data_IF_836632211019
#
_entry.id   IF_836632211019
#
_cell.length_a   1.000
_cell.length_b   1.000
_cell.length_c   1.000
_cell.angle_alpha   90.00
_cell.angle_beta   90.00
_cell.angle_gamma   90.00
#
_symmetry.space_group_name_H-M   'P 1'
#
loop_
_entity.id
_entity.type
_entity.pdbx_description
1 polymer ?
#
# COMPACT_ATOMS: atom_id res chain seq x y z
N UNK A 1 -23.45 22.61 -6.11
CA UNK A 1 -22.50 22.59 -5.32
C UNK A 1 -22.71 21.67 -4.49
N UNK A 2 -21.60 20.81 -4.94
CA UNK A 2 -21.32 19.55 -3.82
C UNK A 2 -19.93 19.44 -3.06
N UNK A 3 -20.73 19.18 -1.46
CA UNK A 3 -20.19 19.20 -0.61
C UNK A 3 -18.96 18.35 -0.81
N UNK A 4 -17.71 19.16 -0.81
CA UNK A 4 -16.27 18.17 -0.79
C UNK A 4 -16.66 17.38 0.83
N UNK A 5 -16.85 17.08 1.11
CA UNK A 5 -16.69 16.27 2.34
C UNK A 5 -15.28 16.33 2.84
N UNK A 6 -15.21 16.66 3.63
CA UNK A 6 -14.00 16.99 4.68
C UNK A 6 -13.61 15.61 4.90
N UNK A 7 -12.66 14.83 4.47
CA UNK A 7 -11.84 13.69 4.46
C UNK A 7 -11.28 14.11 5.92
N UNK A 8 -11.96 13.20 6.94
CA UNK A 8 -10.99 13.14 8.20
C UNK A 8 -10.14 11.95 8.69
N UNK A 9 -9.14 12.51 9.06
CA UNK A 9 -7.97 11.76 9.35
C UNK A 9 -7.88 11.88 10.99
N UNK A 10 -8.04 10.83 11.56
CA UNK A 10 -7.64 10.60 12.94
C UNK A 10 -6.48 10.28 13.33
N UNK A 11 -6.16 11.02 14.02
CA UNK A 11 -4.57 10.54 14.82
C UNK A 11 -4.90 9.79 15.65
N UNK A 12 -3.98 8.49 15.33
CA UNK A 12 -3.57 7.70 16.73
C UNK A 12 -2.67 7.01 17.05
N UNK A 13 -2.59 6.89 18.39
CA UNK A 13 -1.20 6.52 18.84
C UNK A 13 -0.88 5.50 19.44
N UNK A 14 -0.03 4.67 18.88
CA UNK A 14 0.22 3.29 18.95
C UNK A 14 1.52 3.54 19.79
N UNK A 15 2.30 3.33 20.89
CA UNK A 15 3.51 2.63 21.70
C UNK A 15 4.19 4.20 21.32
N UNK A 16 3.82 5.38 21.33
CA UNK A 16 4.43 6.92 20.91
C UNK A 16 4.85 7.25 19.90
N UNK A 17 4.32 6.15 19.00
CA UNK A 17 3.91 6.59 17.25
C UNK A 17 2.94 6.68 16.88
N UNK A 18 2.65 7.55 15.97
CA UNK A 18 1.50 8.43 15.36
C UNK A 18 1.14 8.34 13.92
N UNK A 19 -0.25 7.39 14.11
CA UNK A 19 -0.35 7.23 12.70
C UNK A 19 -1.73 7.81 12.27
N UNK A 20 -1.96 8.65 11.25
CA UNK A 20 -3.12 8.84 10.24
C UNK A 20 -4.05 7.92 9.71
N UNK A 21 -5.14 8.16 10.10
CA UNK A 21 -6.05 6.94 9.79
C UNK A 21 -7.17 7.36 9.25
N UNK A 22 -7.43 7.21 7.55
CA UNK A 22 -8.57 7.46 7.16
C UNK A 22 -9.90 6.62 6.89
N UNK A 23 -10.73 6.22 7.72
CA UNK A 23 -11.91 5.35 7.26
C UNK A 23 -13.10 5.12 6.51
N UNK A 24 -13.64 4.59 6.12
CA UNK A 24 -15.02 4.58 5.97
C UNK A 24 -16.10 2.96 5.87
N UNK A 25 -16.76 3.08 6.40
CA UNK A 25 -17.60 2.08 7.11
C UNK A 25 -18.02 0.82 5.79
N UNK A 26 -18.02 1.60 4.62
CA UNK A 26 -18.41 0.96 3.88
C UNK A 26 -20.17 1.09 3.33
N UNK A 27 -20.93 0.53 2.44
CA UNK A 27 -22.55 1.06 2.44
C UNK A 27 -22.98 0.51 3.32
N UNK A 28 -24.38 1.33 3.72
CA UNK A 28 -25.40 0.73 4.87
C UNK A 28 -25.89 -0.43 4.28
N UNK A 29 -25.89 -1.94 4.94
CA UNK A 29 -26.32 -2.64 4.64
C UNK A 29 -25.73 -3.90 3.94
N UNK A 30 -24.44 -3.55 3.53
CA UNK A 30 -23.52 -4.38 3.21
C UNK A 30 -23.20 -5.87 4.46
N UNK A 31 -23.72 -6.61 3.06
CA UNK A 31 -23.75 -8.21 4.40
C UNK A 31 -22.05 -8.46 4.07
N UNK A 32 -21.15 -7.89 3.25
CA UNK A 32 -19.57 -7.87 2.98
C UNK A 32 -19.12 -7.33 4.35
N UNK A 33 -18.31 -8.29 5.17
CA UNK A 33 -17.46 -8.08 6.39
C UNK A 33 -16.19 -7.55 6.22
N UNK A 34 -15.58 -7.93 4.68
CA UNK A 34 -14.41 -7.72 4.64
C UNK A 34 -13.96 -6.43 4.71
N UNK A 35 -12.89 -6.22 5.59
CA UNK A 35 -12.29 -5.28 5.92
C UNK A 35 -11.13 -5.02 5.05
N UNK A 36 -10.41 -3.51 4.14
CA UNK A 36 -9.34 -3.34 3.51
C UNK A 36 -8.46 -2.30 3.84
N UNK A 37 -7.20 -2.91 4.09
CA UNK A 37 -6.50 -1.84 4.35
C UNK A 37 -5.49 -1.02 3.50
N UNK A 38 -5.27 0.37 3.29
CA UNK A 38 -4.19 0.56 2.20
C UNK A 38 -3.32 1.26 3.01
N UNK A 39 -1.90 0.77 2.43
CA UNK A 39 -0.47 1.30 2.84
C UNK A 39 0.16 1.90 2.09
N UNK A 40 0.28 2.51 1.65
CA UNK A 40 0.80 3.74 1.10
C UNK A 40 2.62 3.46 0.84
N UNK A 41 3.50 4.30 -0.10
CA UNK A 41 4.61 3.86 -0.35
C UNK A 41 5.39 5.19 0.33
N UNK A 42 6.82 4.77 -0.17
CA UNK A 42 8.07 5.56 0.94
C UNK A 42 7.30 7.40 0.27
N UNK A 43 7.68 8.05 1.65
CA UNK A 43 7.26 9.63 1.28
C UNK A 43 6.19 9.98 1.01
N UNK A 44 5.09 9.21 0.59
CA UNK A 44 3.67 9.67 0.49
C UNK A 44 2.67 9.48 1.83
N UNK A 45 1.72 9.27 1.05
CA UNK A 45 0.60 9.29 2.26
C UNK A 45 -0.69 8.82 1.67
N UNK A 46 -1.98 8.87 2.82
CA UNK A 46 -3.07 8.54 2.50
C UNK A 46 -3.63 9.17 0.86
N UNK A 47 -3.65 10.57 0.70
CA UNK A 47 -4.09 11.34 -0.55
C UNK A 47 -3.60 10.80 -1.81
N UNK A 48 -2.75 10.29 -2.00
CA UNK A 48 -1.89 9.58 -3.52
C UNK A 48 -2.95 8.74 -3.54
N UNK A 49 -3.62 7.65 -2.77
CA UNK A 49 -4.20 6.53 -2.64
C UNK A 49 -5.67 6.67 -2.43
N UNK A 50 -6.13 7.70 -2.49
CA UNK A 50 -7.71 8.27 -2.60
C UNK A 50 -8.63 7.89 -3.70
N UNK A 51 -8.24 7.87 -5.37
CA UNK A 51 -8.70 7.46 -6.05
C UNK A 51 -9.32 5.70 -5.41
N UNK A 52 -8.18 4.75 -5.58
CA UNK A 52 -8.34 3.52 -5.06
C UNK A 52 -9.16 3.33 -3.56
N UNK A 53 -8.96 3.94 -2.73
CA UNK A 53 -9.86 3.86 -1.64
C UNK A 53 -11.12 4.54 -2.29
N UNK A 54 -11.48 5.33 -2.39
CA UNK A 54 -12.84 5.61 -2.80
C UNK A 54 -13.40 4.25 -3.92
N UNK A 55 -12.99 3.85 -4.64
CA UNK A 55 -13.46 2.50 -5.49
C UNK A 55 -13.49 1.71 -4.15
N UNK A 56 -12.78 1.35 -3.52
CA UNK A 56 -13.08 -0.19 -2.89
C UNK A 56 -14.18 0.43 -1.64
N UNK A 57 -14.12 1.81 -0.99
CA UNK A 57 -14.71 2.17 0.29
C UNK A 57 -16.56 2.32 -0.75
N UNK A 58 -16.23 2.39 -1.33
CA UNK A 58 -18.15 2.04 -2.36
C UNK A 58 -18.27 0.99 -2.46
N UNK A 59 -17.83 -0.14 -1.31
CA UNK A 59 -17.93 -1.44 -1.30
C UNK A 59 -17.80 -1.84 -0.13
N UNK A 60 -16.74 -1.71 0.79
CA UNK A 60 -16.57 -2.06 1.39
C UNK A 60 -15.48 -1.39 2.79
N UNK A 61 -15.77 -1.99 3.72
CA UNK A 61 -15.14 -1.24 5.20
C UNK A 61 -13.47 -0.58 4.69
N UNK A 62 -13.31 0.22 5.05
CA UNK A 62 -11.89 0.64 4.16
C UNK A 62 -11.03 1.71 4.84
N UNK A 63 -9.78 0.78 5.25
CA UNK A 63 -8.95 2.20 5.63
C UNK A 63 -7.74 1.98 4.69
N UNK A 64 -7.30 3.81 4.84
CA UNK A 64 -5.97 4.26 4.56
C UNK A 64 -4.85 4.66 5.71
N UNK A 65 -3.88 4.45 5.77
CA UNK A 65 -3.13 4.54 6.49
C UNK A 65 -1.85 5.41 6.06
N UNK A 66 -1.98 6.66 7.00
CA UNK A 66 -0.45 7.32 6.99
C UNK A 66 0.69 6.73 8.24
N UNK A 67 1.60 6.44 7.28
CA UNK A 67 2.48 5.82 8.75
C UNK A 67 3.31 6.69 9.56
N UNK A 68 3.95 6.70 10.84
CA UNK A 68 4.43 7.26 11.63
C UNK A 68 5.97 8.09 10.32
N UNK A 69 5.72 9.56 10.47
CA UNK A 69 6.69 9.89 10.12
C UNK A 69 6.49 10.41 8.42
N UNK A 70 5.10 10.23 7.89
CA UNK A 70 4.07 10.39 6.69
C UNK A 70 3.17 11.20 7.03
N UNK A 71 2.83 11.68 5.80
CA UNK A 71 0.91 12.20 5.63
C UNK A 71 0.85 13.52 7.05
N UNK A 72 1.84 13.96 7.41
CA UNK A 72 2.21 14.74 8.73
C UNK A 72 1.66 14.17 9.70
N UNK A 73 2.21 13.47 9.78
CA UNK A 73 2.21 12.42 11.66
C UNK A 73 3.39 12.78 11.82
N UNK A 74 3.94 12.58 13.30
CA UNK A 74 5.02 13.06 13.99
C UNK A 74 6.12 11.50 13.72
N UNK A 75 7.35 12.40 13.13
CA UNK A 75 8.43 12.07 12.99
C UNK A 75 9.23 11.22 14.43
N UNK A 76 9.19 9.62 13.81
CA UNK A 76 10.00 8.55 14.83
C UNK A 76 11.43 9.42 14.98
N UNK A 77 11.76 9.53 16.81
CA UNK A 77 12.84 9.96 17.08
C UNK A 77 13.87 8.91 16.37
N UNK A 78 13.84 7.59 16.71
CA UNK A 78 14.75 6.41 16.13
C UNK A 78 13.91 5.78 14.77
N UNK A 79 15.12 5.29 14.03
CA UNK A 79 14.96 4.21 12.54
C UNK A 79 14.15 3.25 13.13
N UNK A 80 12.94 2.98 12.29
CA UNK A 80 11.86 2.16 11.90
C UNK A 80 12.29 1.05 10.56
N UNK A 81 12.62 -0.10 10.91
CA UNK A 81 12.54 -0.93 10.11
C UNK A 81 11.74 -1.48 9.43
N UNK A 82 11.25 -2.33 8.34
CA UNK A 82 9.76 -2.76 7.95
C UNK A 82 9.38 -3.88 8.88
N UNK A 83 9.84 -4.62 9.96
CA UNK A 83 9.36 -5.10 10.61
C UNK A 83 8.94 -4.43 11.95
N UNK A 84 9.48 -3.66 12.44
CA UNK A 84 8.89 -2.52 13.25
C UNK A 84 7.63 -1.67 12.73
N UNK A 85 7.42 -1.39 11.61
CA UNK A 85 6.49 -0.86 11.24
C UNK A 85 5.05 -1.73 11.04
N UNK A 86 5.62 -2.64 10.25
CA UNK A 86 4.29 -4.09 10.07
C UNK A 86 3.66 -4.15 11.75
N UNK A 87 4.53 -4.71 13.10
CA UNK A 87 4.18 -4.36 14.16
C UNK A 87 3.45 -3.51 14.46
N UNK A 88 3.94 -2.46 14.73
CA UNK A 88 2.94 -1.22 14.68
C UNK A 88 1.31 -1.34 14.22
N UNK A 89 1.51 -1.42 12.72
CA UNK A 89 0.32 -1.42 12.03
C UNK A 89 -0.32 -2.76 12.37
N UNK A 90 -0.23 -3.83 12.72
CA UNK A 90 -1.20 -4.93 13.55
C UNK A 90 -1.65 -4.54 14.74
N UNK A 91 -0.87 -3.79 15.45
CA UNK A 91 -0.89 -3.35 16.81
C UNK A 91 -2.15 -1.94 16.61
N UNK A 92 -2.09 -1.60 15.42
CA UNK A 92 -3.27 -0.63 15.34
C UNK A 92 -4.49 -0.79 14.73
N UNK A 93 -4.32 -2.48 13.67
CA UNK A 93 -5.72 -2.91 13.33
C UNK A 93 -6.11 -3.22 14.96
N UNK A 94 -5.34 -4.14 15.83
CA UNK A 94 -5.87 -4.18 16.88
C UNK A 94 -7.07 -2.85 17.88
N UNK A 95 -6.06 -2.08 17.60
CA UNK A 95 -6.68 -0.51 18.38
C UNK A 95 -8.07 -0.64 17.43
N UNK A 96 -8.47 -0.63 16.41
CA UNK A 96 -9.77 -0.45 15.36
C UNK A 96 -10.30 -1.48 15.48
N UNK A 97 -10.33 -2.63 16.28
CA UNK A 97 -10.96 -3.96 16.37
C UNK A 97 -10.92 -4.60 15.13
N UNK A 98 -9.58 -4.39 14.05
CA UNK A 98 -10.16 -4.97 12.88
C UNK A 98 -9.71 -6.78 13.43
N UNK A 99 -10.14 -7.29 13.09
CA UNK A 99 -10.18 -9.21 13.47
C UNK A 99 -9.45 -9.87 11.82
N UNK A 100 -10.09 -9.19 11.16
CA UNK A 100 -9.69 -10.16 9.59
C UNK A 100 -9.83 -8.45 8.40
N UNK A 101 -8.63 -9.20 7.82
CA UNK A 101 -8.74 -7.74 6.91
C UNK A 101 -7.77 -8.37 5.41
N UNK A 102 -8.12 -7.40 4.36
CA UNK A 102 -6.77 -7.66 3.12
C UNK A 102 -6.52 -6.34 3.23
N UNK A 103 -5.44 -6.44 3.51
CA UNK A 103 -4.02 -5.55 3.78
C UNK A 103 -3.27 -5.32 1.87
N UNK A 104 -3.23 -4.30 1.27
CA UNK A 104 -3.30 -3.26 0.06
C UNK A 104 -1.23 -2.96 0.49
N UNK A 105 -0.82 -3.12 0.19
CA UNK A 105 0.54 -2.09 0.13
C UNK A 105 0.71 -1.73 -1.16
N UNK A 106 1.26 -0.54 -1.36
CA UNK A 106 2.15 -0.09 -2.92
C UNK A 106 3.66 0.61 -2.55
N UNK A 107 4.31 0.05 -3.21
CA UNK A 107 5.79 0.31 -3.27
C UNK A 107 6.31 -0.14 -2.32
N UNK A 108 6.71 0.62 -1.25
CA UNK A 108 7.33 0.00 0.00
C UNK A 108 5.84 -0.26 1.16
N UNK A 109 4.81 0.11 0.73
CA UNK A 109 3.56 -0.75 1.60
C UNK A 109 3.66 -2.10 1.14
N UNK A 110 4.07 -2.71 0.06
CA UNK A 110 3.84 -4.12 -0.13
C UNK A 110 5.04 -5.00 0.89
N UNK A 111 6.17 -4.37 1.05
CA UNK A 111 7.25 -4.65 1.90
C UNK A 111 6.22 -5.15 3.25
N UNK A 112 5.50 -4.12 3.73
CA UNK A 112 4.92 -3.90 4.73
C UNK A 112 3.71 -4.95 5.06
N UNK A 113 2.59 -4.76 4.44
CA UNK A 113 1.97 -5.85 3.59
C UNK A 113 2.54 -7.13 3.83
N UNK A 114 3.23 -7.63 3.22
CA UNK A 114 3.68 -9.00 3.41
C UNK A 114 4.54 -9.29 4.77
N UNK A 115 5.33 -7.92 5.25
CA UNK A 115 5.75 -8.34 6.89
C UNK A 115 4.44 -8.84 7.74
N UNK A 116 3.72 -7.89 7.85
CA UNK A 116 2.30 -8.04 8.59
C UNK A 116 1.51 -9.44 8.34
N UNK A 117 1.43 -9.59 6.87
CA UNK A 117 0.77 -11.11 6.80
C UNK A 117 1.36 -12.42 7.32
N UNK A 118 3.10 -12.11 7.53
CA UNK A 118 3.74 -12.91 8.16
C UNK A 118 4.09 -12.98 9.58
N UNK A 119 3.56 -11.80 10.18
CA UNK A 119 3.56 -11.40 11.64
C UNK A 119 2.41 -11.73 12.59
N UNK A 120 1.29 -11.70 11.53
CA UNK A 120 -0.01 -11.45 12.03
C UNK A 120 -0.69 -12.50 10.84
N UNK A 121 -0.88 -13.79 10.63
CA UNK A 121 -1.33 -14.41 9.64
C UNK A 121 -2.74 -14.83 9.62
N UNK A 122 -3.11 -14.66 11.23
CA UNK A 122 -4.55 -14.52 11.36
C UNK A 122 -5.66 -13.56 11.26
N UNK A 123 -4.45 -12.02 11.41
CA UNK A 123 -5.17 -11.13 10.66
C UNK A 123 -5.30 -11.01 9.32
N UNK A 124 -4.52 -11.33 8.51
CA UNK A 124 -4.51 -10.79 7.05
C UNK A 124 -4.79 -12.06 6.37
N UNK A 125 -6.20 -12.33 5.60
CA UNK A 125 -7.06 -12.97 4.51
C UNK A 125 -6.52 -13.02 3.71
N UNK A 126 -6.19 -11.55 3.08
CA UNK A 126 -5.48 -12.09 1.41
C UNK A 126 -4.48 -10.39 1.73
N UNK A 127 -3.73 -10.34 0.79
CA UNK A 127 -2.49 -9.59 0.70
C UNK A 127 -2.09 -9.27 -1.18
N UNK A 128 -2.38 -7.89 -0.97
CA UNK A 128 -2.17 -7.41 -2.72
C UNK A 128 -1.06 -6.32 -2.80
N UNK A 129 -0.08 -6.86 -3.16
CA UNK A 129 1.31 -6.02 -3.81
C UNK A 129 0.95 -5.31 -4.63
N UNK A 130 0.91 -4.11 -4.48
CA UNK A 130 1.02 -3.27 -5.93
C UNK A 130 2.00 -2.44 -5.96
N UNK A 131 2.59 -2.80 -6.94
CA UNK A 131 4.05 -2.37 -7.63
C UNK A 131 5.38 -2.59 -6.51
N UNK A 132 5.77 -3.57 -6.10
CA UNK A 132 6.40 -4.05 -5.21
C UNK A 132 8.06 -3.52 -5.52
N UNK A 133 8.79 -2.72 -4.78
CA UNK A 133 10.02 -2.37 -4.48
C UNK A 133 10.97 -3.17 -4.79
N UNK A 134 12.01 -2.82 -4.43
CA UNK A 134 13.17 -3.07 -3.76
C UNK A 134 14.01 -4.83 -4.77
N UNK A 135 13.63 -4.72 -5.91
CA UNK A 135 13.96 -6.00 -6.67
C UNK A 135 15.59 -6.56 -6.49
N UNK A 136 15.75 -8.22 -5.97
CA UNK A 136 16.91 -8.38 -5.15
C UNK A 136 18.06 -8.05 -5.88
N UNK A 137 17.70 -8.05 -7.74
CA UNK A 137 18.93 -7.41 -8.43
C UNK A 137 19.44 -6.30 -8.70
N UNK A 138 18.74 -5.25 -8.27
CA UNK A 138 18.52 -3.91 -8.03
C UNK A 138 18.34 -2.86 -7.00
N UNK A 139 18.65 -4.01 -5.92
CA UNK A 139 18.50 -3.17 -4.88
C UNK A 139 19.72 -1.63 -4.37
N UNK A 140 19.57 -1.40 -4.77
CA UNK A 140 20.31 0.26 -4.58
C UNK A 140 19.52 1.16 -5.12
N UNK A 141 20.49 2.26 -3.89
CA UNK A 141 19.90 3.55 -3.99
C UNK A 141 19.46 4.51 -5.53
N UNK A 142 20.32 4.30 -6.02
CA UNK A 142 20.84 4.54 -7.53
C UNK A 142 19.80 4.34 -8.56
N UNK A 143 19.67 2.75 -8.73
CA UNK A 143 19.00 1.93 -9.08
C UNK A 143 17.57 2.66 -9.25
N UNK A 144 17.01 2.52 -7.83
CA UNK A 144 15.72 3.11 -7.53
C UNK A 144 15.35 4.56 -7.87
N UNK A 145 16.44 5.38 -7.60
CA UNK A 145 16.16 6.40 -8.06
C UNK A 145 16.09 7.06 -9.67
N UNK A 146 17.14 6.29 -10.39
CA UNK A 146 16.72 6.21 -11.18
C UNK A 146 15.74 5.58 -12.48
N UNK A 147 15.10 4.57 -11.88
CA UNK A 147 13.99 3.74 -11.79
C UNK A 147 12.74 4.63 -11.63
N UNK A 148 12.45 5.37 -10.79
CA UNK A 148 11.72 6.76 -9.99
C UNK A 148 11.51 7.99 -10.52
N UNK A 149 12.71 8.28 -11.54
CA UNK A 149 12.95 9.49 -12.31
C UNK A 149 12.45 9.25 -13.70
N UNK A 150 12.34 8.00 -14.39
CA UNK A 150 12.02 7.48 -15.35
C UNK A 150 10.56 7.41 -15.35
N UNK A 151 10.31 6.45 -13.75
CA UNK A 151 8.52 6.64 -14.12
C UNK A 151 7.87 8.44 -14.44
N UNK A 152 8.45 9.04 -13.22
CA UNK A 152 8.03 10.27 -12.80
C UNK A 152 7.80 11.34 -14.53
N UNK A 153 8.45 11.08 -15.31
CA UNK A 153 8.12 11.58 -16.43
C UNK A 153 7.45 11.38 -17.31
N UNK A 154 6.64 10.06 -16.86
CA UNK A 154 5.66 9.91 -17.91
C UNK A 154 4.51 9.73 -16.95
N UNK A 155 4.48 9.66 -15.84
CA UNK A 155 2.77 9.55 -15.19
C UNK A 155 2.26 11.14 -14.74
N UNK A 156 1.15 10.94 -14.43
CA UNK A 156 0.28 11.95 -14.67
C UNK A 156 0.77 12.99 -14.02
N UNK A 157 0.80 14.65 -14.46
CA UNK A 157 1.32 16.02 -13.41
C UNK A 157 0.73 15.71 -12.33
N UNK A 158 -0.96 15.48 -12.19
CA UNK A 158 -1.22 15.64 -10.92
C UNK A 158 -1.15 14.35 -10.04
N UNK A 159 -0.84 13.62 -10.32
CA UNK A 159 0.17 12.30 -9.28
C UNK A 159 1.42 12.75 -8.51
N UNK A 160 2.37 13.54 -9.62
CA UNK A 160 3.79 13.85 -9.43
C UNK A 160 3.45 15.03 -8.55
N UNK A 161 2.70 15.82 -8.75
CA UNK A 161 2.63 17.02 -7.82
C UNK A 161 1.95 16.72 -6.55
N UNK A 162 0.93 15.33 -5.93
CA UNK A 162 1.01 15.38 -4.72
C UNK A 162 2.21 13.99 -4.28
N UNK A 163 2.67 13.97 -4.44
CA UNK A 163 3.97 12.53 -4.67
C UNK A 163 4.97 13.77 -4.17
N UNK A 164 5.41 14.76 -4.73
CA UNK A 164 6.24 15.83 -4.15
C UNK A 164 6.40 16.88 -3.19
N UNK A 165 4.85 17.01 -2.94
CA UNK A 165 4.34 17.82 -2.28
C UNK A 165 4.40 16.61 -0.54
N UNK A 166 4.20 15.44 -0.88
CA UNK A 166 4.27 14.56 0.24
C UNK A 166 5.74 14.04 0.20
N UNK A 167 6.89 14.44 -0.41
CA UNK A 167 8.06 14.13 -0.24
C UNK A 167 8.92 15.33 0.43
N UNK A 168 8.33 16.50 0.33
CA UNK A 168 8.47 17.86 1.17
C UNK A 168 8.32 17.70 2.15
N UNK A 169 7.05 17.08 2.70
CA UNK A 169 6.76 17.13 4.14
C UNK A 169 7.36 15.78 4.70
N UNK A 170 7.55 15.11 4.18
CA UNK A 170 8.36 13.59 4.96
C UNK A 170 9.60 14.29 4.94
N UNK A 171 10.55 14.75 4.40
CA UNK A 171 11.79 15.77 4.73
C UNK A 171 12.81 14.79 3.80
N UNK A 172 13.50 15.38 3.53
CA UNK A 172 15.09 14.37 3.23
C UNK A 172 15.27 13.13 3.83
N UNK A 173 15.61 13.67 5.60
CA UNK A 173 16.43 12.73 6.61
C UNK A 173 15.67 12.26 7.00
N UNK A 174 14.50 12.01 7.04
CA UNK A 174 13.22 10.85 7.36
C UNK A 174 13.27 9.75 6.01
N UNK A 175 13.58 10.27 5.07
CA UNK A 175 13.36 9.67 3.35
C UNK A 175 14.71 8.66 3.23
N UNK A 176 15.12 9.36 3.38
CA UNK A 176 16.64 8.59 3.45
C UNK A 176 17.12 7.50 4.78
N UNK A 177 16.60 7.81 5.42
CA UNK A 177 16.21 6.93 6.92
C UNK A 177 15.34 5.52 6.58
N UNK A 178 14.41 5.79 5.91
CA UNK A 178 13.51 5.02 5.54
C UNK A 178 13.36 4.02 4.07
N UNK A 179 14.13 4.49 3.03
CA UNK A 179 14.71 4.37 2.29
C UNK A 179 15.84 3.27 2.45
N UNK A 180 17.05 3.56 3.46
CA UNK A 180 17.67 2.44 4.24
C UNK A 180 17.27 0.99 4.46
N UNK A 181 15.76 1.13 5.09
CA UNK A 181 15.43 0.13 5.86
C UNK A 181 14.31 -0.46 4.94
N UNK A 182 14.11 -0.24 3.38
CA UNK A 182 13.23 -0.57 2.46
C UNK A 182 14.22 -1.40 1.58
N UNK A 183 15.53 -1.01 1.07
CA UNK A 183 16.48 -1.60 1.13
C UNK A 183 16.76 -2.74 1.41
N UNK A 184 16.97 -2.74 2.87
CA UNK A 184 17.43 -4.05 3.73
C UNK A 184 16.87 -5.02 3.34
N UNK A 185 15.19 -5.08 3.27
CA UNK A 185 14.32 -6.10 3.69
C UNK A 185 14.17 -6.64 2.47
N UNK A 186 14.51 -7.82 2.51
CA UNK A 186 14.85 -9.43 1.46
C UNK A 186 12.84 -9.56 1.04
N UNK A 187 11.81 -8.91 0.47
CA UNK A 187 10.65 -9.26 0.58
C UNK A 187 10.22 -10.39 -0.18
N UNK A 188 11.65 -10.74 -0.93
CA UNK A 188 11.73 -11.89 -1.81
C UNK A 188 11.67 -13.41 -0.99
N UNK A 189 12.42 -13.26 -0.21
CA UNK A 189 12.58 -14.20 1.12
C UNK A 189 11.55 -14.41 1.71
N UNK A 190 10.86 -13.15 2.43
CA UNK A 190 9.73 -13.08 3.27
C UNK A 190 8.52 -13.68 2.67
N UNK A 191 8.07 -13.39 1.52
CA UNK A 191 6.66 -13.73 0.72
C UNK A 191 6.66 -14.98 1.03
N UNK A 192 7.82 -16.04 0.83
CA UNK A 192 7.60 -17.30 1.28
C UNK A 192 6.72 -17.55 2.24
N UNK A 193 6.55 -17.15 3.30
CA UNK A 193 6.34 -17.70 4.55
C UNK A 193 4.97 -16.94 4.62
N UNK A 194 4.85 -16.15 3.88
CA UNK A 194 3.38 -15.77 3.79
C UNK A 194 1.76 -16.91 3.50
N UNK A 195 1.14 -17.47 4.31
CA UNK A 195 0.09 -18.55 3.92
C UNK A 195 -1.27 -18.07 2.82
N UNK A 196 -1.40 -16.52 3.28
CA UNK A 196 -2.59 -16.36 2.52
C UNK A 196 -2.26 -16.09 1.29
N UNK A 197 -3.23 -16.45 0.49
CA UNK A 197 -3.28 -15.96 -0.84
C UNK A 197 -3.03 -14.28 -1.41
N UNK A 198 -1.96 -14.50 -2.29
CA UNK A 198 -1.29 -13.12 -2.60
C UNK A 198 -1.67 -13.11 -4.14
N UNK A 199 -2.03 -11.74 -4.41
CA UNK A 199 -2.15 -10.96 -5.50
C UNK A 199 -0.99 -9.71 -5.66
N UNK A 200 0.21 -10.21 -6.85
CA UNK A 200 0.82 -8.96 -7.29
C UNK A 200 0.81 -8.25 -8.01
N UNK A 201 0.29 -7.30 -8.61
CA UNK A 201 -0.51 -6.36 -9.35
C UNK A 201 0.76 -5.22 -9.60
N UNK A 202 0.76 -4.74 -11.16
CA UNK A 202 1.84 -3.75 -11.78
C UNK A 202 0.87 -3.72 -12.89
N UNK A 203 1.56 -1.79 -13.33
CA UNK A 203 0.96 -1.39 -14.41
C UNK A 203 1.95 -2.02 -15.42
N UNK A 204 1.49 -2.51 -16.60
CA UNK A 204 2.79 -2.98 -17.84
C UNK A 204 4.01 -2.37 -18.03
N UNK A 205 3.90 -1.31 -17.71
CA UNK A 205 5.04 0.06 -18.36
C UNK A 205 5.56 0.45 -16.90
N UNK A 206 5.53 -0.58 -16.02
CA UNK A 206 6.37 0.23 -14.72
C UNK A 206 7.80 -0.11 -14.67
N UNK A 207 8.52 1.03 -14.19
CA UNK A 207 9.87 0.59 -14.37
C UNK A 207 10.47 0.32 -13.24
N UNK A 208 9.73 0.31 -12.27
CA UNK A 208 10.52 -0.13 -11.09
C UNK A 208 10.13 -1.71 -10.45
N UNK A 209 8.70 -1.62 -10.41
CA UNK A 209 8.21 -3.33 -10.45
C UNK A 209 8.27 -3.62 -11.28
N UNK A 210 9.29 -4.27 -12.08
CA UNK A 210 9.30 -4.65 -13.22
C UNK A 210 8.96 -6.78 -13.28
N UNK A 211 8.28 -6.67 -14.26
CA UNK A 211 7.52 -8.13 -14.33
C UNK A 211 8.42 -9.37 -14.04
N UNK A 212 9.93 -9.38 -14.42
CA UNK A 212 11.04 -10.25 -13.89
C UNK A 212 10.75 -10.44 -12.57
N UNK A 213 10.86 -9.10 -11.61
CA UNK A 213 10.66 -9.38 -10.45
C UNK A 213 9.52 -9.83 -9.49
N UNK A 214 8.28 -9.62 -10.32
CA UNK A 214 6.89 -9.47 -9.76
C UNK A 214 6.85 -11.02 -10.16
N UNK A 215 7.18 -11.67 -11.28
CA UNK A 215 7.02 -13.14 -11.34
C UNK A 215 7.74 -13.93 -10.58
N UNK A 216 8.54 -13.71 -9.98
CA UNK A 216 9.67 -13.75 -9.04
C UNK A 216 8.82 -13.96 -7.50
N UNK A 217 8.26 -12.62 -6.92
CA UNK A 217 7.37 -12.63 -5.80
C UNK A 217 6.26 -13.82 -6.10
N UNK A 218 5.45 -13.71 -7.54
CA UNK A 218 4.36 -14.08 -7.60
C UNK A 218 4.46 -16.03 -7.58
N UNK A 219 6.08 -16.00 -7.74
CA UNK A 219 6.67 -17.84 -7.85
C UNK A 219 6.67 -17.85 -6.45
N UNK A 220 7.80 -17.11 -5.62
CA UNK A 220 8.03 -17.70 -4.31
C UNK A 220 6.99 -17.55 -3.42
N UNK A 221 5.34 -17.49 -3.37
CA UNK A 221 4.64 -17.14 -2.51
C UNK A 221 3.77 -18.15 -2.74
N UNK A 222 3.27 -18.84 -1.68
CA UNK A 222 2.70 -19.99 -1.59
C UNK A 222 1.13 -20.39 -2.55
N UNK A 223 0.46 -19.51 -2.91
CA UNK A 223 -0.46 -18.98 -3.50
C UNK A 223 -0.37 -17.67 -4.12
N UNK A 224 0.68 -17.48 -4.92
CA UNK A 224 0.58 -16.04 -5.55
C UNK A 224 0.53 -16.32 -6.88
N UNK A 225 -0.22 -14.95 -7.45
CA UNK A 225 -1.02 -14.80 -9.01
C UNK A 225 -0.35 -13.20 -9.13
N UNK A 226 0.04 -13.03 -10.48
CA UNK A 226 0.82 -11.78 -10.87
C UNK A 226 -0.49 -11.50 -12.22
N UNK A 227 -0.46 -9.71 -11.86
CA UNK A 227 -1.74 -9.09 -13.02
C UNK A 227 -1.43 -8.22 -13.27
N UNK A 228 -1.26 -8.03 -14.52
CA UNK A 228 -0.62 -6.61 -15.09
C UNK A 228 -1.79 -5.75 -15.65
N UNK A 229 -2.13 -4.70 -15.61
CA UNK A 229 -2.47 -3.86 -16.16
C UNK A 229 -2.26 -2.99 -17.04
N UNK A 230 -2.35 -2.67 -18.07
CA UNK A 230 -2.13 -2.33 -19.59
C UNK A 230 -1.91 -0.84 -19.53
N UNK A 231 -0.87 -0.56 -20.31
CA UNK A 231 -1.03 0.89 -20.45
C UNK A 231 -0.83 2.19 -19.28
N UNK A 232 -0.53 1.08 -17.94
CA UNK A 232 -0.21 1.84 -16.92
C UNK A 232 1.31 1.99 -16.17
N UNK A 233 2.06 2.43 -15.35
CA UNK A 233 3.11 2.61 -14.72
C UNK A 233 3.01 2.16 -13.33
N UNK A 234 3.93 2.60 -12.86
CA UNK A 234 4.07 2.88 -11.24
C UNK A 234 2.51 2.84 -10.38
N UNK A 235 2.50 4.05 -10.77
CA UNK A 235 1.17 4.75 -10.08
C UNK A 235 0.11 4.14 -10.32
N UNK A 236 -0.35 2.65 -10.80
CA UNK A 236 -1.19 1.96 -11.68
C UNK A 236 -2.77 2.49 -10.73
N UNK A 237 -2.36 2.62 -8.91
CA UNK A 237 -3.62 2.62 -8.13
C UNK A 237 -4.46 3.87 -8.15
N UNK A 238 -3.58 4.71 -8.85
CA UNK A 238 -3.55 5.86 -8.74
C UNK A 238 -4.64 6.66 -10.32
N UNK A 239 -3.76 5.83 -11.49
CA UNK A 239 -4.72 6.17 -12.71
C UNK A 239 -5.45 5.35 -13.55
N UNK A 240 -5.47 4.01 -12.75
CA UNK A 240 -6.26 3.14 -12.94
C UNK A 240 -7.31 2.50 -12.03
N UNK A 241 -7.58 3.75 -10.99
CA UNK A 241 -7.82 3.09 -9.90
C UNK A 241 -9.23 2.40 -9.68
N UNK A 242 -10.61 2.43 -10.43
CA UNK A 242 -11.54 1.84 -10.39
C UNK A 242 -10.86 -0.16 -10.77
N UNK A 243 -10.74 0.26 -12.32
CA UNK A 243 -10.02 -1.39 -12.67
C UNK A 243 -9.33 -2.41 -11.79
N UNK A 244 -8.27 -1.15 -11.08
CA UNK A 244 -7.29 -1.81 -9.71
C UNK A 244 -8.32 -2.60 -8.75
N UNK A 245 -9.26 -1.40 -8.34
CA UNK A 245 -10.66 -2.20 -7.07
C UNK A 245 -11.28 -3.15 -7.54
N UNK A 246 -11.60 -3.01 -8.87
CA UNK A 246 -12.36 -4.20 -9.38
C UNK A 246 -11.30 -5.52 -9.07
N UNK A 247 -9.96 -5.66 -9.40
CA UNK A 247 -9.40 -6.98 -9.58
C UNK A 247 -9.05 -7.12 -8.00
N UNK A 248 -9.11 -6.75 -7.22
CA UNK A 248 -8.93 -6.69 -6.18
C UNK A 248 -10.04 -6.89 -5.18
N UNK A 249 -11.25 -6.71 -5.77
CA UNK A 249 -12.34 -7.11 -4.83
C UNK A 249 -12.86 -8.06 -5.44
N UNK A 250 -12.37 -8.46 -6.73
CA UNK A 250 -12.67 -10.06 -7.08
C UNK A 250 -12.04 -11.32 -6.80
N UNK A 251 -10.15 -10.72 -6.22
CA UNK A 251 -9.44 -11.85 -5.98
C UNK A 251 -9.99 -11.89 -4.52
N UNK A 252 -10.74 -10.79 -3.30
CA UNK A 252 -10.68 -10.89 -2.59
C UNK A 252 -12.11 -11.77 -2.48
N UNK A 253 -13.03 -12.03 -3.25
CA UNK A 253 -14.51 -13.06 -3.21
C UNK A 253 -15.03 -12.21 -3.21
N UNK A 254 -15.35 -10.70 -3.30
CA UNK A 254 -16.06 -9.93 -2.90
C UNK A 254 -17.40 -9.61 -3.99
N UNK A 255 -18.24 -9.84 -4.17
CA UNK A 255 -19.32 -9.55 -4.86
C UNK A 255 -19.44 -7.95 -5.30
N UNK A 256 -19.44 -7.70 -6.31
CA UNK A 256 -19.92 -5.93 -6.68
C UNK A 256 -21.23 -6.20 -6.74
N UNK A 257 -21.21 -5.04 -5.65
CA UNK A 257 -22.32 -3.81 -5.75
C UNK A 257 -23.05 -4.39 -7.01
N UNK A 258 -24.55 -4.09 -7.26
CA UNK A 258 -25.16 -4.05 -8.52
C UNK A 258 -24.74 -2.37 -8.98
N UNK A 259 -24.39 -1.59 -9.46
CA UNK A 259 -24.38 -0.43 -9.91
C UNK A 259 -25.58 -0.21 -10.50
N UNK A 260 -26.67 0.63 -9.35
CA UNK A 260 -28.20 1.48 -9.75
C UNK A 260 -27.64 1.95 -11.18
#
# INVERSE_FOLDING_TARGET
MTHVDQINVDQINIDGFEFGVQSSPGPKGAVVTTVFVIVHGIGTSHRYSKPLYGAIAANCSTYTVDLPGFGGTRTPKHRLRVEDYAKLLGDLLDTLGVTSCVVIGHSMGAQLATELAVQRPQLVSHVVLIGPVADAHRRTAVAQAVDLYRDTLKEPFSANLLVFGDYARCGLRWYTKTLRAMLAYAIDERIRCVVAPVLILRGRNDPIARRGWCSILAHNSPQGRLLEIAGHRHLVHYSAAVLVADRILEFAGVPRGAAE
#
